data_IF_461381246655
#
_entry.id   IF_461381246655
#
_cell.length_a   1.000
_cell.length_b   1.000
_cell.length_c   1.000
_cell.angle_alpha   90.00
_cell.angle_beta   90.00
_cell.angle_gamma   90.00
#
_symmetry.space_group_name_H-M   'P 1'
#
loop_
_entity.id
_entity.type
_entity.pdbx_description
1 polymer ?
#
# COMPACT_ATOMS: atom_id res chain seq x y z
N UNK A 1 -17.71 -63.85 -22.47
CA UNK A 1 -17.47 -62.38 -23.02
C UNK A 1 -17.91 -61.72 -21.21
N UNK A 2 -17.32 -61.31 -20.72
CA UNK A 2 -17.29 -60.08 -19.87
C UNK A 2 -15.66 -59.73 -18.83
N UNK A 3 -14.97 -59.45 -19.58
CA UNK A 3 -13.66 -59.56 -18.85
C UNK A 3 -12.82 -58.25 -19.19
N UNK A 4 -13.44 -57.44 -19.90
CA UNK A 4 -13.11 -55.92 -20.52
C UNK A 4 -13.60 -54.33 -19.36
N UNK A 5 -14.30 -55.03 -18.14
CA UNK A 5 -15.51 -53.71 -17.57
C UNK A 5 -14.32 -53.45 -15.98
N UNK A 6 -13.23 -54.36 -15.36
CA UNK A 6 -12.92 -54.02 -14.23
C UNK A 6 -11.46 -53.25 -14.63
N UNK A 7 -10.78 -53.39 -15.59
CA UNK A 7 -9.23 -52.64 -16.43
C UNK A 7 -9.78 -51.21 -16.40
N UNK A 8 -11.20 -51.16 -17.01
CA UNK A 8 -11.30 -49.91 -17.36
C UNK A 8 -11.51 -49.06 -16.06
N UNK A 9 -12.50 -50.01 -15.54
CA UNK A 9 -12.84 -48.66 -13.75
C UNK A 9 -11.30 -48.51 -13.10
N UNK A 10 -10.48 -49.82 -12.96
CA UNK A 10 -9.48 -49.70 -12.60
C UNK A 10 -8.82 -48.05 -13.13
N UNK A 11 -8.94 -47.66 -14.09
CA UNK A 11 -8.11 -47.10 -15.04
C UNK A 11 -8.84 -45.77 -14.72
N UNK A 12 -9.60 -45.87 -14.61
CA UNK A 12 -10.84 -44.40 -14.52
C UNK A 12 -10.58 -43.67 -13.04
N UNK A 13 -10.35 -44.75 -12.17
CA UNK A 13 -9.84 -44.50 -10.56
C UNK A 13 -8.56 -43.74 -10.82
N UNK A 14 -7.65 -44.06 -11.58
CA UNK A 14 -6.38 -43.82 -11.26
C UNK A 14 -6.45 -42.30 -12.29
N UNK A 15 -6.87 -42.38 -12.98
CA UNK A 15 -6.95 -41.26 -13.83
C UNK A 15 -7.70 -40.00 -13.16
N UNK A 16 -9.02 -40.23 -12.34
CA UNK A 16 -9.84 -39.21 -11.55
C UNK A 16 -9.05 -38.63 -10.51
N UNK A 17 -7.94 -39.95 -9.64
CA UNK A 17 -7.05 -39.54 -8.75
C UNK A 17 -5.48 -38.48 -9.21
N UNK A 18 -5.13 -38.87 -10.77
CA UNK A 18 -4.41 -37.77 -11.18
C UNK A 18 -5.02 -36.25 -11.28
N UNK A 19 -6.22 -36.47 -11.75
CA UNK A 19 -6.51 -34.73 -12.21
C UNK A 19 -6.74 -34.08 -11.11
N UNK A 20 -7.48 -34.70 -10.14
CA UNK A 20 -7.22 -33.70 -8.71
C UNK A 20 -6.26 -33.45 -8.21
N UNK A 21 -5.17 -34.49 -8.32
CA UNK A 21 -3.87 -34.25 -8.12
C UNK A 21 -3.44 -33.19 -8.72
N UNK A 22 -3.68 -33.12 -9.96
CA UNK A 22 -2.97 -31.74 -11.11
C UNK A 22 -3.77 -30.64 -10.83
N UNK A 23 -5.27 -30.16 -10.92
CA UNK A 23 -5.79 -29.70 -10.05
C UNK A 23 -5.29 -28.93 -8.85
N UNK A 24 -5.28 -29.47 -7.79
CA UNK A 24 -4.89 -29.30 -6.71
C UNK A 24 -3.10 -28.40 -6.66
N UNK A 25 -2.60 -28.92 -7.61
CA UNK A 25 -1.30 -28.59 -7.85
C UNK A 25 -1.60 -27.33 -8.98
N UNK A 26 -1.82 -26.96 -9.72
CA UNK A 26 -2.62 -26.16 -10.53
C UNK A 26 -3.05 -24.80 -9.56
N UNK A 27 -3.77 -24.93 -8.26
CA UNK A 27 -4.30 -24.18 -7.36
C UNK A 27 -3.53 -23.67 -6.50
N UNK A 28 -2.40 -24.72 -5.93
CA UNK A 28 -1.00 -24.37 -5.03
C UNK A 28 -0.30 -23.35 -6.11
N UNK A 29 -0.28 -23.54 -7.40
CA UNK A 29 0.70 -22.58 -7.93
C UNK A 29 -0.16 -21.16 -8.25
N UNK A 30 -1.22 -21.30 -8.75
CA UNK A 30 -2.34 -19.95 -8.74
C UNK A 30 -1.84 -19.17 -7.48
N UNK A 31 -2.55 -19.67 -5.62
CA UNK A 31 -2.36 -19.00 -4.99
C UNK A 31 -0.91 -18.86 -4.56
N UNK A 32 0.05 -19.38 -5.26
CA UNK A 32 1.72 -18.85 -4.66
C UNK A 32 1.97 -17.07 -5.88
N UNK A 33 1.07 -17.70 -7.26
CA UNK A 33 0.93 -16.56 -8.31
C UNK A 33 0.44 -15.15 -7.32
N UNK A 34 -0.96 -15.19 -6.64
CA UNK A 34 -1.44 -14.24 -6.54
C UNK A 34 -0.58 -13.93 -4.79
N UNK A 35 -0.65 -14.30 -3.88
CA UNK A 35 0.41 -13.92 -3.18
C UNK A 35 1.98 -13.30 -3.71
N UNK A 36 2.14 -13.42 -4.81
CA UNK A 36 4.11 -12.81 -5.21
C UNK A 36 3.36 -11.89 -5.96
N UNK A 37 1.90 -11.62 -6.39
CA UNK A 37 1.65 -10.48 -7.34
C UNK A 37 0.81 -9.69 -5.91
N UNK A 38 0.61 -9.57 -4.86
CA UNK A 38 0.39 -8.53 -3.45
C UNK A 38 1.29 -8.38 -2.83
N UNK A 39 2.84 -9.09 -2.72
CA UNK A 39 3.52 -8.89 -2.28
C UNK A 39 4.38 -7.42 -3.39
N UNK A 40 4.28 -8.36 -4.89
CA UNK A 40 4.96 -6.95 -6.06
C UNK A 40 4.13 -5.57 -5.71
N UNK A 41 3.29 -5.74 -5.71
CA UNK A 41 2.19 -4.27 -5.54
C UNK A 41 2.75 -3.64 -4.41
N UNK A 42 2.79 -4.65 -3.16
CA UNK A 42 3.30 -3.47 -2.01
C UNK A 42 4.15 -3.27 -1.89
N UNK A 43 6.28 -3.45 -2.45
CA UNK A 43 6.69 -2.99 -3.18
C UNK A 43 6.83 -2.32 -3.56
N UNK A 44 6.31 -2.02 -4.95
CA UNK A 44 6.24 -1.08 -5.92
C UNK A 44 5.60 0.33 -5.27
N UNK A 45 4.20 0.25 -4.78
CA UNK A 45 3.79 1.33 -3.77
C UNK A 45 4.54 2.38 -2.69
N UNK A 46 5.69 1.60 -2.17
CA UNK A 46 6.72 1.61 -0.89
C UNK A 46 7.98 2.69 -2.28
N UNK A 47 8.38 2.22 -3.37
CA UNK A 47 9.07 2.86 -3.95
C UNK A 47 8.40 4.09 -5.11
N UNK A 48 7.29 4.08 -5.31
CA UNK A 48 6.80 5.10 -5.36
C UNK A 48 6.32 6.28 -3.92
N UNK A 49 6.59 6.01 -3.16
CA UNK A 49 6.67 6.88 -1.60
C UNK A 49 8.00 7.64 -1.79
N UNK A 50 9.26 6.54 -2.29
CA UNK A 50 10.65 7.24 -1.66
C UNK A 50 11.15 8.18 -3.06
N UNK A 51 10.22 8.25 -4.26
CA UNK A 51 11.19 8.77 -5.21
C UNK A 51 10.34 9.92 -5.91
N UNK A 52 10.61 11.10 -4.26
CA UNK A 52 9.64 12.49 -4.61
C UNK A 52 11.16 13.52 -3.67
N UNK A 53 12.13 13.66 -4.64
CA UNK A 53 12.85 14.78 -4.07
C UNK A 53 14.13 15.31 -5.35
N UNK A 54 12.85 16.01 -5.76
CA UNK A 54 13.70 16.76 -7.10
C UNK A 54 12.54 17.92 -7.32
N UNK A 55 13.18 18.99 -6.35
CA UNK A 55 12.76 20.77 -6.82
C UNK A 55 12.11 21.07 -7.98
N UNK A 56 10.48 21.08 -7.77
CA UNK A 56 9.18 21.53 -8.37
C UNK A 56 8.91 22.69 -7.11
N UNK A 57 9.15 23.69 -6.54
CA UNK A 57 8.29 23.99 -5.36
C UNK A 57 8.00 23.44 -4.03
N UNK A 58 9.11 22.72 -3.50
CA UNK A 58 9.14 22.73 -2.18
C UNK A 58 8.03 23.10 -0.94
N UNK A 59 7.90 24.29 -1.72
CA UNK A 59 7.12 25.24 -1.08
C UNK A 59 5.39 25.20 -1.14
N UNK A 60 5.18 25.19 -1.94
CA UNK A 60 3.52 24.50 -2.30
C UNK A 60 3.33 22.81 -2.63
N UNK A 61 3.80 22.07 -2.43
CA UNK A 61 3.97 20.56 -2.04
C UNK A 61 3.73 20.26 -0.52
N UNK A 62 2.89 19.87 0.09
CA UNK A 62 2.69 19.73 1.70
C UNK A 62 3.02 17.87 1.98
N UNK A 63 4.03 17.53 2.56
CA UNK A 63 4.28 16.38 3.07
C UNK A 63 3.66 15.57 4.26
N UNK A 64 3.27 14.71 4.34
CA UNK A 64 2.37 13.90 5.24
C UNK A 64 2.86 14.16 6.82
N UNK A 65 4.38 14.47 6.88
CA UNK A 65 5.22 14.96 8.10
C UNK A 65 4.75 16.27 8.43
N UNK A 66 4.60 17.46 7.28
CA UNK A 66 4.98 18.66 7.57
C UNK A 66 3.08 19.05 8.37
N UNK A 67 2.48 17.97 7.34
CA UNK A 67 0.90 18.16 7.73
C UNK A 67 0.10 18.06 8.71
N UNK A 68 1.16 16.51 9.57
CA UNK A 68 0.84 16.25 10.75
C UNK A 68 1.36 17.20 11.93
N UNK A 69 2.52 17.51 12.06
CA UNK A 69 2.99 18.99 12.49
C UNK A 69 2.52 20.00 12.65
N UNK A 70 1.76 20.50 11.37
CA UNK A 70 1.05 21.67 11.14
C UNK A 70 -0.66 21.53 12.02
N UNK A 71 -0.88 20.17 12.43
CA UNK A 71 -2.19 19.98 13.28
C UNK A 71 -1.62 20.15 14.50
N UNK A 72 -0.52 19.22 14.86
CA UNK A 72 -0.56 19.06 16.35
C UNK A 72 -0.27 20.56 16.56
N UNK A 73 0.58 21.78 16.06
CA UNK A 73 0.70 22.43 16.41
C UNK A 73 -0.46 23.72 16.65
N UNK A 74 -1.28 23.10 15.57
CA UNK A 74 -2.72 24.26 15.62
C UNK A 74 -3.88 23.94 16.71
N UNK A 75 -3.68 22.50 17.23
CA UNK A 75 -3.80 22.39 19.05
C UNK A 75 -3.36 22.66 19.94
N UNK A 76 -1.98 22.44 19.58
CA UNK A 76 -1.15 23.14 20.93
C UNK A 76 -1.44 24.48 20.63
N UNK A 77 -1.57 25.13 20.46
CA UNK A 77 -1.48 27.25 19.91
C UNK A 77 -3.21 27.24 19.40
N UNK A 78 -4.03 27.48 20.44
CA UNK A 78 -5.12 27.64 19.97
C UNK A 78 -5.28 29.40 20.32
N UNK A 79 -6.76 29.79 19.27
CA UNK A 79 -6.56 31.54 18.99
C UNK A 79 -6.46 32.35 19.50
N UNK A 80 -5.95 32.48 20.85
CA UNK A 80 -5.69 33.17 21.74
C UNK A 80 -4.25 34.01 21.98
N UNK A 81 -3.83 33.09 21.25
CA UNK A 81 -1.91 33.44 21.12
C UNK A 81 -0.99 33.76 20.17
N UNK A 82 -1.28 35.48 20.68
CA UNK A 82 -0.16 36.51 19.95
C UNK A 82 0.98 35.52 19.57
N UNK A 83 1.11 35.64 18.69
CA UNK A 83 2.59 34.82 17.67
C UNK A 83 2.32 33.69 17.27
N UNK A 84 0.97 32.85 17.80
CA UNK A 84 0.45 31.40 16.98
C UNK A 84 0.78 30.82 15.72
N UNK A 85 1.32 31.92 14.59
CA UNK A 85 1.84 31.61 13.54
C UNK A 85 3.52 31.41 13.85
N UNK A 86 4.33 31.82 14.21
CA UNK A 86 5.23 31.96 14.16
C UNK A 86 5.91 30.57 15.05
N UNK A 87 5.00 30.16 16.16
CA UNK A 87 4.94 28.80 16.62
C UNK A 87 4.80 27.90 15.76
N UNK A 88 3.80 28.06 14.70
CA UNK A 88 3.56 27.29 14.02
C UNK A 88 4.30 26.69 12.75
N UNK A 89 5.05 27.87 12.33
CA UNK A 89 6.03 27.65 11.74
C UNK A 89 7.04 27.11 11.74
N UNK A 90 7.41 27.48 13.07
CA UNK A 90 8.41 26.68 13.72
C UNK A 90 8.40 25.19 14.04
N UNK A 91 7.03 25.00 14.11
CA UNK A 91 6.63 23.43 14.17
C UNK A 91 6.37 22.38 12.84
N UNK A 92 6.68 23.68 11.54
CA UNK A 92 6.60 23.13 10.26
C UNK A 92 7.87 23.40 9.51
N UNK A 93 8.93 22.19 9.44
CA UNK A 93 10.00 22.11 8.41
C UNK A 93 9.68 22.48 7.28
N UNK A 94 10.75 23.68 6.26
CA UNK A 94 10.52 24.14 5.48
C UNK A 94 9.24 25.01 4.91
N UNK A 95 8.47 25.07 6.14
CA UNK A 95 7.27 26.33 5.41
C UNK A 95 7.30 27.14 6.26
N UNK A 96 6.91 28.39 5.89
CA UNK A 96 6.68 29.86 6.36
C UNK A 96 5.40 29.79 6.68
N UNK A 97 5.60 30.96 7.82
CA UNK A 97 3.95 31.18 8.38
C UNK A 97 2.96 31.69 7.08
N UNK A 98 3.08 32.19 6.35
CA UNK A 98 2.05 32.92 5.64
C UNK A 98 1.92 31.30 4.80
N UNK A 99 2.30 30.60 4.27
CA UNK A 99 1.78 29.38 3.66
C UNK A 99 1.69 28.14 4.44
N UNK A 100 1.45 28.29 5.75
CA UNK A 100 0.86 27.80 6.88
C UNK A 100 -0.48 28.45 7.53
N UNK A 101 -0.74 29.78 7.21
CA UNK A 101 -2.03 30.80 6.85
C UNK A 101 -2.82 30.35 5.62
N UNK A 102 -2.16 30.33 4.32
CA UNK A 102 -2.40 29.99 2.94
C UNK A 102 -3.35 28.70 2.82
N UNK A 103 -2.77 27.68 3.56
CA UNK A 103 -3.19 25.97 3.50
C UNK A 103 -4.85 25.96 4.10
N UNK A 104 -4.74 26.77 5.55
CA UNK A 104 -6.21 26.94 6.38
C UNK A 104 -6.86 27.50 5.64
N UNK A 105 -8.21 26.58 5.26
CA UNK A 105 -9.59 27.81 4.79
C UNK A 105 -9.79 28.42 5.34
#
# INVERSE_FOLDING_TARGET
MVDLDVEHRSLLWRNLGLTAASFYLKSQINNMRVILSYRMAIAVKRLSNSEESQEVSESEVWSAVQERALVQALKTFPKEASQRWERVAAAVPGKTVNQCKKKLP
#
